data_IF_420101164821
#
_entry.id   IF_420101164821
#
_cell.length_a   1.000
_cell.length_b   1.000
_cell.length_c   1.000
_cell.angle_alpha   90.00
_cell.angle_beta   90.00
_cell.angle_gamma   90.00
#
_symmetry.space_group_name_H-M   'P 1'
#
loop_
_entity.id
_entity.type
_entity.pdbx_description
1 polymer ?
#
# COMPACT_ATOMS: atom_id res chain seq x y z
N UNK A 1 -22.20 58.74 11.96
CA UNK A 1 -23.66 59.06 12.12
C UNK A 1 -24.72 58.50 12.44
N UNK A 2 -25.20 58.86 13.89
CA UNK A 2 -26.73 58.60 14.01
C UNK A 2 -27.82 59.19 13.14
N UNK A 3 -28.82 59.10 12.17
CA UNK A 3 -29.73 59.68 11.70
C UNK A 3 -30.82 60.22 12.65
N UNK A 4 -30.40 61.24 13.49
CA UNK A 4 -31.08 61.95 14.09
C UNK A 4 -32.35 62.66 13.72
N UNK A 5 -33.68 61.73 14.02
CA UNK A 5 -34.97 62.53 13.77
C UNK A 5 -34.83 63.75 13.71
N UNK A 6 -35.08 65.00 13.22
CA UNK A 6 -34.98 65.92 13.51
C UNK A 6 -36.66 66.75 14.05
N UNK A 7 -37.24 66.61 14.90
CA UNK A 7 -38.61 66.42 15.83
C UNK A 7 -38.62 68.00 15.58
N UNK A 8 -38.09 68.87 15.38
CA UNK A 8 -38.32 70.36 15.32
C UNK A 8 -38.82 70.96 13.78
N UNK A 9 -38.35 70.21 12.78
CA UNK A 9 -38.24 70.58 11.42
C UNK A 9 -39.48 69.60 11.56
N UNK A 10 -39.89 68.73 11.47
CA UNK A 10 -40.84 67.52 11.16
C UNK A 10 -42.30 68.03 11.67
N UNK A 11 -42.21 68.74 13.28
CA UNK A 11 -43.20 69.62 13.45
C UNK A 11 -43.76 70.91 13.11
N UNK A 12 -42.33 71.65 12.90
CA UNK A 12 -43.30 72.46 11.87
C UNK A 12 -43.21 72.76 10.50
N UNK A 13 -42.87 71.57 9.62
CA UNK A 13 -43.65 71.18 8.36
C UNK A 13 -44.83 70.34 8.13
N UNK A 14 -45.01 69.76 9.51
CA UNK A 14 -46.62 69.55 9.85
C UNK A 14 -47.33 70.73 10.16
N UNK A 15 -47.05 71.97 10.72
CA UNK A 15 -47.80 73.47 11.20
C UNK A 15 -48.06 74.13 9.77
N UNK A 16 -46.70 73.94 9.30
CA UNK A 16 -46.96 74.98 8.01
C UNK A 16 -47.30 74.40 6.79
N UNK A 17 -47.88 72.79 6.49
CA UNK A 17 -49.26 72.19 5.98
C UNK A 17 -50.51 72.34 6.05
N UNK A 18 -50.77 73.80 7.36
CA UNK A 18 -52.03 74.06 7.64
C UNK A 18 -53.08 72.88 8.20
N UNK A 19 -52.72 71.71 8.27
CA UNK A 19 -53.88 70.65 8.84
C UNK A 19 -53.87 70.37 10.36
N UNK A 20 -52.52 70.80 11.14
CA UNK A 20 -52.53 70.39 12.75
C UNK A 20 -52.00 71.70 13.11
N UNK A 21 -52.26 71.58 14.14
CA UNK A 21 -52.04 72.79 15.42
C UNK A 21 -50.39 72.84 15.94
N UNK A 22 -49.87 73.21 16.33
CA UNK A 22 -48.71 73.10 17.59
C UNK A 22 -48.28 72.50 17.91
N UNK A 23 -49.25 72.45 19.02
CA UNK A 23 -49.37 70.83 19.90
C UNK A 23 -49.77 69.62 19.51
N UNK A 24 -50.58 69.48 18.38
CA UNK A 24 -50.45 68.46 17.96
C UNK A 24 -49.00 68.03 16.45
N UNK A 25 -48.88 68.84 16.04
CA UNK A 25 -47.39 69.00 15.51
C UNK A 25 -46.48 68.32 16.54
N UNK A 26 -45.97 68.72 17.49
CA UNK A 26 -44.90 68.42 18.49
C UNK A 26 -45.35 67.18 19.06
N UNK A 27 -46.60 66.51 19.45
CA UNK A 27 -47.09 65.37 20.07
C UNK A 27 -47.07 64.51 19.04
N UNK A 28 -47.06 64.67 17.60
CA UNK A 28 -46.83 63.60 16.87
C UNK A 28 -45.70 63.28 16.12
N UNK A 29 -44.71 64.21 16.34
CA UNK A 29 -43.40 64.63 16.21
C UNK A 29 -42.48 63.50 17.37
N UNK A 30 -42.91 63.85 18.47
CA UNK A 30 -42.44 62.88 19.60
C UNK A 30 -42.56 61.49 19.64
N UNK A 31 -44.10 61.09 19.63
CA UNK A 31 -44.63 59.58 19.29
C UNK A 31 -44.00 58.94 17.99
N UNK A 32 -43.41 59.70 17.35
CA UNK A 32 -42.68 59.43 15.84
C UNK A 32 -41.24 58.96 15.91
N UNK A 33 -40.87 60.22 17.06
CA UNK A 33 -39.31 59.95 17.64
C UNK A 33 -39.08 58.27 18.23
N UNK A 34 -40.17 58.45 19.07
CA UNK A 34 -39.97 57.40 20.22
C UNK A 34 -40.05 56.73 19.65
N UNK A 35 -41.60 56.22 18.78
CA UNK A 35 -41.29 55.11 17.86
C UNK A 35 -40.39 54.40 17.15
N UNK A 36 -39.88 55.39 16.16
CA UNK A 36 -38.33 55.18 15.69
C UNK A 36 -37.21 54.71 16.60
N UNK A 37 -37.06 55.69 17.36
CA UNK A 37 -35.99 55.78 17.90
C UNK A 37 -35.70 53.68 18.93
N UNK A 38 -37.24 53.54 19.16
CA UNK A 38 -37.05 52.20 19.53
C UNK A 38 -37.30 50.46 18.72
N UNK A 39 -37.60 51.26 17.43
CA UNK A 39 -37.69 50.24 16.55
C UNK A 39 -36.55 49.73 15.31
N UNK A 40 -36.37 50.89 15.35
CA UNK A 40 -34.62 50.95 14.19
C UNK A 40 -33.40 50.49 14.72
N UNK A 41 -32.65 49.71 13.91
CA UNK A 41 -31.69 49.18 14.52
C UNK A 41 -30.47 50.53 14.36
N UNK A 42 -29.72 51.23 14.92
CA UNK A 42 -28.83 52.15 14.26
C UNK A 42 -28.08 51.53 13.93
N UNK A 43 -27.37 52.73 13.27
CA UNK A 43 -26.14 52.50 12.51
C UNK A 43 -24.41 52.03 13.64
N UNK A 44 -24.89 52.23 14.83
CA UNK A 44 -23.78 51.87 15.27
C UNK A 44 -23.85 50.44 16.08
N UNK A 45 -25.65 50.05 15.80
CA UNK A 45 -25.05 48.74 15.94
C UNK A 45 -24.99 47.62 15.15
N UNK A 46 -25.16 48.29 14.13
CA UNK A 46 -24.67 47.76 12.21
C UNK A 46 -23.29 47.55 11.93
N UNK A 47 -22.69 48.58 12.51
CA UNK A 47 -21.21 48.48 12.37
C UNK A 47 -20.71 47.70 13.39
N UNK A 48 -20.94 47.33 14.97
CA UNK A 48 -20.59 46.47 15.95
C UNK A 48 -21.37 44.89 15.02
N UNK A 49 -22.56 44.84 14.45
CA UNK A 49 -22.57 43.53 13.85
C UNK A 49 -21.53 42.99 12.78
N UNK A 50 -21.33 44.20 12.19
CA UNK A 50 -20.22 43.95 10.61
C UNK A 50 -19.05 43.61 11.41
N UNK A 51 -18.63 44.45 12.51
CA UNK A 51 -16.93 44.40 13.31
C UNK A 51 -17.27 42.84 14.04
N UNK A 52 -18.62 42.42 14.26
CA UNK A 52 -18.10 41.28 14.95
C UNK A 52 -18.44 39.64 13.81
N UNK A 53 -19.27 40.13 12.86
CA UNK A 53 -18.71 39.28 11.13
C UNK A 53 -17.40 39.41 10.87
N UNK A 54 -16.97 40.62 10.67
CA UNK A 54 -14.94 40.18 10.12
C UNK A 54 -14.61 39.48 10.98
N UNK A 55 -14.83 39.68 12.68
CA UNK A 55 -13.51 38.69 13.53
C UNK A 55 -14.10 37.60 13.17
N UNK A 56 -15.01 37.11 12.95
CA UNK A 56 -16.45 35.22 12.93
C UNK A 56 -15.62 35.08 11.53
N UNK A 57 -15.33 36.13 10.25
CA UNK A 57 -14.61 35.54 9.20
C UNK A 57 -13.11 34.79 9.53
N UNK A 58 -12.64 36.37 9.97
CA UNK A 58 -10.59 35.92 10.88
C UNK A 58 -10.46 35.08 11.22
N UNK A 59 -11.35 34.53 12.54
CA UNK A 59 -11.77 33.31 13.04
C UNK A 59 -11.43 32.09 11.85
N UNK A 60 -12.46 31.97 11.41
CA UNK A 60 -12.87 31.11 10.62
C UNK A 60 -12.15 30.76 9.40
N UNK A 61 -11.36 31.75 9.08
CA UNK A 61 -10.00 31.29 7.71
C UNK A 61 -9.05 30.97 8.63
N UNK A 62 -8.73 31.18 9.42
CA UNK A 62 -7.56 30.97 10.60
C UNK A 62 -7.66 30.03 11.08
N UNK A 63 -8.88 29.08 10.97
CA UNK A 63 -9.25 27.35 11.24
C UNK A 63 -8.73 26.54 10.47
N UNK A 64 -9.25 27.18 9.55
CA UNK A 64 -9.58 26.61 7.87
C UNK A 64 -8.02 26.31 7.76
N UNK A 65 -6.68 27.49 7.64
CA UNK A 65 -5.53 27.25 7.24
C UNK A 65 -4.85 26.36 8.55
N UNK A 66 -4.89 26.09 9.97
CA UNK A 66 -4.78 25.50 10.56
C UNK A 66 -5.06 23.97 10.23
N UNK A 67 -6.28 23.96 10.05
CA UNK A 67 -6.92 22.57 9.16
C UNK A 67 -6.44 21.83 7.91
N UNK A 68 -5.85 23.20 6.88
CA UNK A 68 -5.14 22.46 5.99
C UNK A 68 -3.51 22.67 6.19
N UNK A 69 -3.01 23.26 6.95
CA UNK A 69 -1.90 23.10 7.48
C UNK A 69 -1.54 21.43 7.93
N UNK A 70 -2.66 20.56 9.25
CA UNK A 70 -2.29 19.56 9.56
C UNK A 70 -3.19 18.57 8.68
N UNK A 71 -3.79 18.97 7.68
CA UNK A 71 -4.12 17.89 6.47
C UNK A 71 -3.06 17.38 5.74
N UNK A 72 -2.26 18.75 5.47
CA UNK A 72 -1.00 18.51 4.88
C UNK A 72 0.11 17.85 5.47
N UNK A 73 0.09 18.21 6.86
CA UNK A 73 1.26 17.04 7.26
C UNK A 73 0.55 15.51 7.26
N UNK A 74 -0.34 15.41 8.05
CA UNK A 74 -1.37 14.03 8.01
C UNK A 74 -0.59 13.22 6.09
N UNK A 75 -0.82 13.93 5.59
CA UNK A 75 -0.29 13.47 4.27
C UNK A 75 0.87 12.79 4.06
N UNK A 76 1.95 13.59 4.08
CA UNK A 76 3.16 13.82 4.05
C UNK A 76 3.61 12.66 5.32
N UNK A 77 2.88 12.65 6.55
CA UNK A 77 3.51 11.02 6.98
C UNK A 77 2.54 9.88 6.42
N UNK A 78 1.82 10.31 5.76
CA UNK A 78 1.16 8.72 5.38
C UNK A 78 1.96 8.71 3.85
N UNK A 79 2.16 9.29 2.87
CA UNK A 79 3.54 8.82 1.98
C UNK A 79 4.69 8.22 3.14
N UNK A 80 5.21 9.15 3.56
CA UNK A 80 6.42 8.49 4.04
C UNK A 80 6.45 7.39 4.97
N UNK A 81 5.04 6.59 5.72
CA UNK A 81 5.05 5.28 6.16
C UNK A 81 4.57 4.52 4.72
N UNK A 82 3.95 4.53 3.83
CA UNK A 82 4.34 3.96 2.81
C UNK A 82 5.20 3.49 2.06
N UNK A 83 5.69 4.78 1.84
CA UNK A 83 7.31 4.14 1.33
C UNK A 83 8.07 3.21 2.27
N UNK A 84 8.50 3.93 3.45
CA UNK A 84 8.93 2.71 4.40
C UNK A 84 8.60 1.26 4.02
N UNK A 85 7.57 1.21 3.60
CA UNK A 85 6.36 -0.38 3.89
C UNK A 85 6.95 -0.84 2.45
N UNK A 86 6.96 0.01 1.66
CA UNK A 86 6.91 -0.76 0.20
C UNK A 86 8.94 -1.33 0.20
N UNK A 87 9.99 -0.14 1.54
CA UNK A 87 11.24 -0.89 1.04
C UNK A 87 11.46 -1.87 1.89
N UNK A 88 10.35 -1.79 3.19
CA UNK A 88 10.55 -3.14 4.33
C UNK A 88 9.92 -4.13 3.41
N UNK A 89 9.11 -4.49 2.26
CA UNK A 89 8.43 -5.50 1.83
C UNK A 89 9.55 -5.89 0.31
N UNK A 90 10.36 -4.93 -0.71
CA UNK A 90 11.20 -5.15 -1.12
C UNK A 90 11.97 -5.66 -0.65
N UNK A 91 12.53 -5.71 0.58
CA UNK A 91 13.58 -6.12 0.92
C UNK A 91 12.98 -7.66 1.88
N UNK A 92 12.25 -8.06 1.66
CA UNK A 92 11.29 -8.84 2.15
C UNK A 92 11.58 -9.93 1.13
N UNK A 93 11.37 -9.71 0.15
CA UNK A 93 11.12 -10.15 -1.54
C UNK A 93 12.23 -10.63 -1.65
N UNK A 94 13.34 -10.00 -1.78
CA UNK A 94 14.63 -10.08 -1.98
C UNK A 94 15.25 -11.23 -1.02
N UNK A 95 15.15 -10.72 0.47
CA UNK A 95 15.82 -12.05 1.02
C UNK A 95 15.20 -13.50 1.00
N UNK A 96 13.73 -13.42 0.40
CA UNK A 96 13.17 -14.51 -0.11
C UNK A 96 13.76 -14.98 -1.11
N UNK A 97 14.02 -14.77 -2.36
CA UNK A 97 14.59 -14.56 -3.29
C UNK A 97 15.46 -15.82 -3.29
N UNK A 98 16.55 -14.53 -2.22
CA UNK A 98 18.26 -15.54 -2.23
C UNK A 98 18.04 -16.27 -1.17
N UNK A 99 17.12 -17.11 -0.51
CA UNK A 99 17.03 -18.10 0.34
C UNK A 99 16.46 -19.15 -0.89
N UNK A 100 15.38 -19.02 -1.69
CA UNK A 100 15.28 -20.14 -2.78
C UNK A 100 15.66 -20.23 -3.56
N UNK A 101 17.03 -19.14 -4.20
CA UNK A 101 17.90 -19.43 -4.89
C UNK A 101 18.87 -20.61 -4.90
N UNK A 102 19.46 -20.35 -3.08
CA UNK A 102 20.12 -21.08 -2.45
C UNK A 102 19.94 -22.49 -2.04
N UNK A 103 18.50 -22.42 -1.47
CA UNK A 103 18.11 -23.96 -1.89
C UNK A 103 18.11 -24.81 -3.00
N UNK A 104 17.56 -23.95 -4.13
CA UNK A 104 17.55 -24.63 -5.21
C UNK A 104 19.07 -25.23 -5.79
N UNK A 105 19.96 -24.15 -5.28
CA UNK A 105 21.31 -25.09 -5.82
C UNK A 105 21.91 -25.85 -4.99
N UNK A 106 21.13 -25.99 -3.54
CA UNK A 106 21.44 -27.34 -2.87
C UNK A 106 21.45 -28.22 -3.02
N UNK A 107 20.01 -28.22 -3.81
CA UNK A 107 18.97 -29.18 -3.92
C UNK A 107 19.10 -30.05 -5.38
N UNK A 108 20.02 -28.88 -6.03
CA UNK A 108 20.66 -29.25 -7.65
C UNK A 108 21.89 -30.18 -7.27
N UNK A 109 23.04 -29.89 -5.93
CA UNK A 109 24.22 -30.12 -6.24
C UNK A 109 23.71 -31.91 -5.45
N UNK A 110 22.52 -31.96 -4.02
CA UNK A 110 22.45 -33.09 -3.96
C UNK A 110 22.08 -34.06 -5.06
N UNK A 111 21.03 -34.13 -5.56
CA UNK A 111 20.50 -34.66 -7.16
C UNK A 111 21.77 -35.14 -7.73
N UNK A 112 22.67 -34.16 -8.23
CA UNK A 112 24.06 -34.18 -8.89
C UNK A 112 25.10 -35.31 -8.23
N UNK A 113 24.88 -35.03 -7.05
CA UNK A 113 26.32 -36.15 -6.46
C UNK A 113 25.40 -37.49 -6.13
N UNK A 114 24.11 -37.35 -5.68
CA UNK A 114 23.18 -38.95 -5.99
C UNK A 114 23.07 -39.45 -7.07
N UNK A 115 23.01 -39.40 -8.29
CA UNK A 115 22.94 -39.65 -9.29
C UNK A 115 24.49 -40.10 -10.16
N UNK A 116 25.72 -39.23 -9.65
CA UNK A 116 26.95 -39.77 -9.75
C UNK A 116 27.15 -41.01 -8.65
N UNK A 117 26.82 -41.32 -7.74
CA UNK A 117 27.01 -42.24 -7.25
C UNK A 117 25.88 -43.30 -7.45
N UNK A 118 24.97 -43.35 -7.71
CA UNK A 118 23.75 -44.29 -8.62
C UNK A 118 24.78 -44.17 -10.06
N UNK A 119 25.78 -43.75 -10.71
CA UNK A 119 26.17 -44.28 -11.97
C UNK A 119 27.12 -44.81 -11.44
N UNK A 120 28.03 -44.56 -10.23
CA UNK A 120 29.29 -45.89 -10.41
C UNK A 120 28.38 -46.88 -9.41
N UNK A 121 27.38 -46.58 -9.09
CA UNK A 121 27.14 -48.77 -8.52
C UNK A 121 26.69 -49.12 -9.68
N UNK A 122 25.93 -48.56 -10.69
CA UNK A 122 25.30 -49.20 -11.79
C UNK A 122 26.87 -49.48 -12.87
N UNK A 123 27.88 -48.79 -13.05
CA UNK A 123 29.37 -49.19 -13.21
C UNK A 123 30.02 -50.35 -12.43
N UNK A 124 29.93 -50.68 -11.12
CA UNK A 124 30.24 -51.40 -10.58
C UNK A 124 29.79 -53.04 -10.93
N UNK A 125 28.44 -52.62 -10.73
CA UNK A 125 27.24 -53.81 -10.92
C UNK A 125 27.59 -54.53 -12.79
N UNK A 126 27.84 -53.60 -13.69
CA UNK A 126 27.83 -54.04 -14.58
C UNK A 126 29.28 -54.59 -14.80
N UNK A 127 30.68 -54.34 -14.26
CA UNK A 127 31.79 -54.70 -14.20
C UNK A 127 31.78 -55.83 -13.57
N UNK A 128 31.06 -56.12 -12.39
CA UNK A 128 30.71 -57.41 -11.92
C UNK A 128 30.16 -58.97 -12.27
N UNK A 129 29.03 -58.45 -13.13
CA UNK A 129 28.44 -59.21 -14.05
C UNK A 129 29.31 -59.82 -15.44
N UNK A 130 30.33 -58.45 -16.00
CA UNK A 130 31.31 -59.18 -17.03
C UNK A 130 32.22 -60.04 -16.70
N UNK A 131 32.78 -59.60 -15.02
CA UNK A 131 33.75 -60.71 -14.56
C UNK A 131 32.96 -62.31 -14.43
N UNK A 132 31.64 -62.44 -13.77
CA UNK A 132 31.01 -63.41 -13.61
C UNK A 132 30.46 -64.24 -15.06
N UNK A 133 30.08 -63.56 -15.89
CA UNK A 133 29.92 -63.53 -17.51
C UNK A 133 31.50 -64.68 -18.36
N UNK A 134 32.86 -63.69 -17.71
CA UNK A 134 33.66 -64.58 -18.42
C UNK A 134 34.46 -65.66 -17.64
N UNK A 135 34.13 -65.48 -16.05
CA UNK A 135 34.23 -66.83 -15.30
C UNK A 135 33.29 -68.00 -15.90
N UNK A 136 32.04 -67.52 -16.11
CA UNK A 136 31.18 -68.92 -16.73
C UNK A 136 31.83 -69.24 -18.31
N UNK A 137 32.18 -68.41 -19.18
CA UNK A 137 32.59 -69.30 -20.42
C UNK A 137 34.03 -69.92 -20.44
N UNK A 138 34.91 -69.44 -19.70
CA UNK A 138 36.32 -70.06 -19.13
C UNK A 138 35.82 -71.42 -18.59
N UNK A 139 34.65 -71.47 -17.44
CA UNK A 139 34.13 -72.99 -17.19
C UNK A 139 34.03 -73.45 -18.16
N UNK A 140 33.01 -72.96 -19.38
CA UNK A 140 32.00 -73.89 -20.36
C UNK A 140 33.59 -74.29 -21.78
N UNK A 141 34.94 -73.51 -22.14
CA UNK A 141 35.26 -73.77 -23.20
C UNK A 141 36.17 -74.40 -22.44
N UNK A 142 36.59 -74.67 -21.18
CA UNK A 142 37.63 -75.57 -20.40
C UNK A 142 37.39 -76.70 -20.23
N UNK A 143 35.70 -77.17 -19.60
CA UNK A 143 35.10 -78.35 -19.74
C UNK A 143 35.58 -78.77 -21.34
N UNK A 144 34.88 -78.07 -22.66
CA UNK A 144 34.61 -78.65 -24.05
C UNK A 144 35.84 -78.87 -24.50
N UNK A 145 36.96 -78.32 -24.05
CA UNK A 145 38.32 -78.77 -24.00
C UNK A 145 39.16 -80.31 -23.94
N UNK A 146 38.92 -80.15 -22.68
CA UNK A 146 39.27 -81.41 -21.91
C UNK A 146 38.24 -82.64 -22.60
N UNK A 147 37.05 -82.52 -22.83
CA UNK A 147 36.26 -83.62 -23.63
C UNK A 147 36.67 -83.99 -24.90
N UNK A 148 37.13 -82.82 -25.70
CA UNK A 148 37.05 -83.61 -26.89
C UNK A 148 38.79 -84.02 -27.10
N UNK A 149 39.50 -83.56 -25.99
CA UNK A 149 40.67 -84.42 -25.92
C UNK A 149 40.54 -85.57 -25.36
N UNK A 150 39.81 -85.93 -24.52
CA UNK A 150 39.45 -87.29 -24.22
C UNK A 150 38.88 -88.28 -25.10
N UNK A 151 37.50 -87.95 -25.78
CA UNK A 151 37.39 -88.34 -27.15
C UNK A 151 38.13 -88.41 -28.37
N UNK A 152 39.19 -88.04 -28.62
CA UNK A 152 40.40 -88.00 -29.32
C UNK A 152 41.38 -89.15 -28.92
N UNK A 153 41.78 -89.25 -27.60
CA UNK A 153 42.56 -90.35 -27.31
C UNK A 153 41.58 -91.48 -27.41
N UNK A 154 40.23 -91.69 -27.03
CA UNK A 154 39.64 -92.67 -27.43
C UNK A 154 39.69 -93.11 -28.70
N UNK A 155 39.20 -92.80 -30.06
CA UNK A 155 39.56 -92.80 -31.22
C UNK A 155 40.83 -93.74 -31.65
N UNK A 156 41.78 -92.24 -31.01
CA UNK A 156 42.51 -93.32 -31.68
C UNK A 156 43.23 -94.23 -31.24
N UNK A 157 43.05 -94.93 -29.81
CA UNK A 157 42.89 -96.40 -29.07
C UNK A 157 41.78 -97.39 -30.06
N UNK A 158 41.13 -96.63 -30.52
CA UNK A 158 40.14 -97.64 -31.07
C UNK A 158 40.96 -97.93 -32.70
N UNK A 159 41.41 -96.94 -33.57
CA UNK A 159 42.03 -96.96 -34.95
C UNK A 159 43.10 -97.98 -34.83
N UNK A 160 43.91 -97.48 -33.77
CA UNK A 160 45.42 -98.44 -33.69
C UNK A 160 45.41 -99.99 -33.25
N UNK A 161 43.85 -100.44 -33.09
CA UNK A 161 43.70 -102.04 -33.10
C UNK A 161 43.63 -102.98 -34.60
#
# INVERSE_FOLDING_TARGET
MTVMFDTLKFARALRDGGQFTTEQSERLSDALSDAISGEVVSRADLQATEAKLGRKIDDLDAKIDDLEGKLNRRIDDLEAKLDRRIDDLEAKLDRRIDDLEGKLDHGLKDVRTELKAEIRGVEARIEAAKADTIKWIVGIVGFQSVAIIGAAIVLARILAR
#
